data_IF_799629805453
#
_entry.id   IF_799629805453
#
_cell.length_a   1.000
_cell.length_b   1.000
_cell.length_c   1.000
_cell.angle_alpha   90.00
_cell.angle_beta   90.00
_cell.angle_gamma   90.00
#
_symmetry.space_group_name_H-M   'P 1'
#
loop_
_entity.id
_entity.type
_entity.pdbx_description
1 polymer ?
#
# COMPACT_ATOMS: atom_id res chain seq x y z
N UNK A 1 2.89 6.88 -8.74
CA UNK A 1 4.41 6.60 -9.84
C UNK A 1 5.22 6.00 -9.21
N UNK A 2 5.68 5.93 -8.01
CA UNK A 2 7.15 5.60 -7.80
C UNK A 2 7.04 3.84 -6.86
N UNK A 3 5.62 3.84 -6.32
CA UNK A 3 5.43 2.31 -5.68
C UNK A 3 6.05 1.30 -6.39
N UNK A 4 6.13 0.37 -5.39
CA UNK A 4 6.16 -1.11 -6.18
C UNK A 4 6.37 -1.76 -7.54
N UNK A 5 7.85 -1.39 -7.25
CA UNK A 5 8.99 -1.93 -8.10
C UNK A 5 9.94 -0.65 -8.93
N UNK A 6 9.11 0.31 -9.68
CA UNK A 6 9.34 1.37 -10.61
C UNK A 6 10.53 2.37 -10.55
N UNK A 7 10.63 3.18 -8.66
CA UNK A 7 11.51 4.05 -8.89
C UNK A 7 12.62 3.32 -7.26
N UNK A 8 11.73 2.80 -6.28
CA UNK A 8 12.10 2.32 -5.39
C UNK A 8 11.37 1.15 -4.50
N UNK A 9 11.28 0.55 -4.52
CA UNK A 9 10.57 -0.56 -3.24
C UNK A 9 10.08 -0.10 -2.10
N UNK A 10 10.57 0.99 -1.64
CA UNK A 10 10.85 1.53 -0.76
C UNK A 10 10.95 3.09 -0.95
N UNK A 11 10.20 4.36 -1.67
CA UNK A 11 10.95 5.31 -1.97
C UNK A 11 10.41 6.69 -0.62
N UNK A 12 10.66 6.15 1.00
CA UNK A 12 10.52 7.10 1.86
C UNK A 12 12.63 6.63 2.29
N UNK A 13 12.99 5.96 1.88
CA UNK A 13 14.82 5.59 2.73
C UNK A 13 15.33 6.19 1.19
N UNK A 14 15.60 5.91 -0.10
CA UNK A 14 15.80 6.41 -0.89
C UNK A 14 15.85 8.40 -1.49
N UNK A 15 14.60 8.49 -0.61
CA UNK A 15 14.42 10.01 -1.47
C UNK A 15 15.31 10.99 -0.63
N UNK A 16 15.79 10.79 0.52
CA UNK A 16 16.95 11.64 1.57
C UNK A 16 16.02 12.87 2.57
N UNK A 17 14.61 12.61 2.20
CA UNK A 17 14.12 14.19 2.78
C UNK A 17 12.82 12.93 3.45
N UNK A 18 12.83 13.72 4.61
CA UNK A 18 12.19 12.25 6.08
C UNK A 18 12.42 11.39 6.01
N UNK A 19 13.41 11.34 6.81
CA UNK A 19 13.85 10.68 7.95
C UNK A 19 13.72 8.86 8.52
N UNK A 20 14.49 8.65 9.33
CA UNK A 20 15.00 7.02 9.47
C UNK A 20 12.83 6.73 9.81
N UNK A 21 11.72 7.10 9.79
CA UNK A 21 10.53 6.56 10.09
C UNK A 21 9.70 6.61 8.81
N UNK A 22 9.04 5.86 7.77
CA UNK A 22 8.15 6.06 7.05
C UNK A 22 6.87 7.09 7.38
N UNK A 23 6.35 7.51 6.34
CA UNK A 23 5.33 8.65 6.01
C UNK A 23 4.18 8.00 6.77
N UNK A 24 3.36 9.32 7.63
CA UNK A 24 2.30 8.61 8.20
C UNK A 24 1.09 7.86 6.98
N UNK A 25 0.80 8.24 6.10
CA UNK A 25 0.08 7.93 4.90
C UNK A 25 0.68 7.60 3.45
N UNK A 26 0.40 6.85 3.08
CA UNK A 26 0.96 6.44 1.90
C UNK A 26 0.20 5.92 0.80
N UNK A 27 -0.19 6.44 -0.57
CA UNK A 27 -1.08 5.77 -1.50
C UNK A 27 -0.26 5.19 -2.70
N UNK A 28 -0.86 4.00 -2.71
CA UNK A 28 -0.62 2.83 -3.65
C UNK A 28 -1.87 2.51 -4.61
N UNK A 29 -1.02 2.11 -5.86
CA UNK A 29 -2.26 1.50 -7.05
C UNK A 29 -0.82 1.58 -8.16
N UNK A 30 -2.04 1.32 -9.70
CA UNK A 30 -0.82 1.16 -10.81
C UNK A 30 -0.26 0.23 -10.49
N UNK A 31 1.03 0.14 -10.59
CA UNK A 31 1.72 -0.86 -10.54
C UNK A 31 1.50 -2.18 -9.76
N UNK A 32 1.12 -1.59 -8.35
CA UNK A 32 0.13 -2.52 -7.74
C UNK A 32 -0.82 -4.30 -8.62
N UNK A 33 -1.80 -3.74 -9.20
CA UNK A 33 -2.21 -4.13 -10.25
C UNK A 33 -1.45 -4.89 -11.41
N UNK A 34 -0.40 -3.97 -11.58
CA UNK A 34 0.30 -4.04 -13.29
C UNK A 34 -0.52 -3.65 -14.55
N UNK A 35 -1.63 -3.17 -14.29
CA UNK A 35 -2.79 -2.99 -15.11
C UNK A 35 -3.58 -4.10 -15.62
N UNK A 36 -3.41 -5.03 -14.99
CA UNK A 36 -4.28 -6.30 -15.08
C UNK A 36 -5.87 -6.23 -14.42
N UNK A 37 -5.67 -5.13 -13.30
CA UNK A 37 -6.56 -4.96 -12.49
C UNK A 37 -6.50 -3.75 -11.75
N UNK A 38 -8.17 -3.06 -11.65
CA UNK A 38 -8.01 -1.65 -10.91
C UNK A 38 -7.97 -1.80 -9.51
N UNK A 39 -6.95 -1.70 -8.88
CA UNK A 39 -6.74 -2.15 -7.81
C UNK A 39 -5.49 -0.69 -6.80
N UNK A 40 -6.58 -0.42 -5.88
CA UNK A 40 -5.45 1.02 -5.36
C UNK A 40 -5.40 0.50 -3.28
N UNK A 41 -4.57 1.54 -2.91
CA UNK A 41 -4.74 1.01 -1.48
C UNK A 41 -4.25 2.06 -0.73
N UNK A 42 -4.33 2.28 0.81
CA UNK A 42 -3.90 2.81 1.49
C UNK A 42 -2.61 2.33 2.72
N UNK A 43 -1.72 2.93 2.91
CA UNK A 43 -1.04 2.13 4.03
C UNK A 43 -0.99 3.38 5.21
N UNK A 44 -0.65 3.21 6.08
CA UNK A 44 -0.73 4.03 7.67
C UNK A 44 0.30 3.58 8.00
N UNK A 45 0.93 4.49 9.28
CA UNK A 45 1.54 4.52 9.97
C UNK A 45 1.16 3.72 10.92
N UNK A 46 1.47 3.46 12.17
CA UNK A 46 1.59 2.73 13.48
C UNK A 46 0.54 4.05 14.30
N UNK A 47 1.40 5.31 14.44
CA UNK A 47 0.89 6.30 14.68
C UNK A 47 -0.72 6.84 14.32
N UNK A 48 -0.80 6.61 13.33
CA UNK A 48 -1.98 6.95 12.78
C UNK A 48 -3.08 5.85 12.97
N UNK A 49 -2.71 4.62 12.93
CA UNK A 49 -3.30 3.52 13.28
C UNK A 49 -3.89 3.74 14.84
N UNK A 50 -2.99 4.16 15.41
CA UNK A 50 -3.38 4.18 17.14
C UNK A 50 -4.39 4.97 17.76
N UNK A 51 -4.11 6.64 16.64
CA UNK A 51 -4.81 7.45 17.10
C UNK A 51 -6.71 7.30 16.37
N UNK A 52 -6.51 5.96 15.35
CA UNK A 52 -8.30 5.20 15.30
C UNK A 52 -8.39 4.61 15.90
N UNK A 53 -7.72 3.52 16.62
CA UNK A 53 -8.40 2.36 16.99
C UNK A 53 -8.68 3.03 18.70
N UNK A 54 -7.79 4.26 19.24
CA UNK A 54 -8.32 4.51 20.73
C UNK A 54 -9.23 5.50 20.57
N UNK A 55 -9.47 5.83 19.29
CA UNK A 55 -11.37 6.12 19.13
C UNK A 55 -12.48 5.41 18.47
N UNK A 56 -13.03 6.33 17.85
CA UNK A 56 -14.11 4.84 17.57
C UNK A 56 -14.07 3.31 16.50
N UNK A 57 -12.24 3.49 16.67
CA UNK A 57 -12.16 2.08 15.78
C UNK A 57 -12.78 1.96 14.33
N UNK A 58 -13.79 3.05 13.68
CA UNK A 58 -14.14 3.12 12.96
C UNK A 58 -14.09 4.23 11.93
N UNK A 59 -14.40 3.44 10.26
CA UNK A 59 -13.86 4.27 9.21
C UNK A 59 -15.35 4.43 8.61
N UNK A 60 -16.08 5.53 8.76
CA UNK A 60 -17.38 5.81 7.79
C UNK A 60 -17.14 5.76 6.16
N UNK A 61 -18.00 5.23 5.71
CA UNK A 61 -17.94 4.57 4.22
C UNK A 61 -16.63 3.99 3.58
N UNK A 62 -16.67 3.28 2.63
CA UNK A 62 -16.32 2.33 1.85
C UNK A 62 -16.68 2.36 0.00
N UNK A 63 -15.78 2.14 -0.77
CA UNK A 63 -16.14 2.05 -2.17
C UNK A 63 -16.99 1.04 -2.42
N UNK A 64 -17.82 0.48 -3.38
CA UNK A 64 -18.63 -0.52 -3.49
C UNK A 64 -17.25 -1.77 -4.08
N UNK A 65 -16.77 -1.48 -4.14
CA UNK A 65 -15.76 -2.22 -4.54
C UNK A 65 -14.31 -2.74 -3.78
N UNK A 66 -14.56 -1.94 -2.46
CA UNK A 66 -13.49 -2.19 -1.46
C UNK A 66 -13.40 -3.44 -1.05
N UNK A 67 -11.70 -4.17 -1.06
CA UNK A 67 -11.51 -5.15 -0.79
C UNK A 67 -12.18 -6.35 -1.71
N UNK A 68 -12.01 -6.12 -3.19
CA UNK A 68 -12.69 -7.15 -3.96
C UNK A 68 -11.58 -7.97 -4.11
N UNK A 69 -12.02 -9.73 -3.45
CA UNK A 69 -11.50 -10.88 -3.61
C UNK A 69 -10.41 -11.10 -5.13
N UNK A 70 -10.77 -11.31 -5.95
CA UNK A 70 -10.72 -11.14 -7.08
C UNK A 70 -9.46 -10.37 -7.91
N UNK A 71 -9.46 -8.88 -7.09
CA UNK A 71 -8.42 -8.01 -7.66
C UNK A 71 -7.52 -7.71 -6.78
N UNK A 72 -7.74 -8.33 -5.53
CA UNK A 72 -7.10 -8.85 -4.50
C UNK A 72 -5.63 -10.32 -5.22
N UNK A 73 -6.40 -11.09 -5.16
CA UNK A 73 -5.64 -12.23 -5.90
C UNK A 73 -4.74 -11.88 -7.17
N UNK A 74 -4.84 -11.44 -7.69
CA UNK A 74 -4.12 -10.73 -9.15
C UNK A 74 -3.60 -9.82 -8.57
N UNK A 75 -3.49 -8.92 -7.69
CA UNK A 75 -2.28 -7.84 -7.28
C UNK A 75 -1.40 -8.87 -6.47
N UNK A 76 -1.93 -9.58 -5.57
CA UNK A 76 -1.12 -10.59 -5.08
C UNK A 76 -0.41 -11.76 -6.00
N UNK A 77 -0.38 -11.83 -6.96
CA UNK A 77 0.30 -12.77 -7.93
C UNK A 77 0.96 -11.69 -8.87
N UNK A 78 0.89 -10.61 -9.37
CA UNK A 78 1.84 -9.94 -9.59
C UNK A 78 2.59 -9.40 -8.81
N UNK A 79 2.53 -9.11 -7.13
CA UNK A 79 3.44 -8.41 -6.66
C UNK A 79 4.35 -9.88 -6.10
N UNK A 80 4.22 -10.87 -6.07
CA UNK A 80 5.04 -12.20 -5.91
C UNK A 80 5.85 -12.34 -7.28
N UNK A 81 5.55 -12.21 -8.71
CA UNK A 81 6.24 -12.27 -9.26
C UNK A 81 7.28 -10.75 -9.47
N UNK A 82 7.26 -9.94 -8.90
CA UNK A 82 8.36 -8.94 -8.55
C UNK A 82 9.25 -9.28 -7.73
N UNK A 83 10.52 -9.66 -7.73
CA UNK A 83 11.65 -10.53 -6.80
C UNK A 83 11.95 -9.08 -5.80
N UNK A 84 12.06 -8.02 -6.39
CA UNK A 84 12.54 -6.80 -5.32
C UNK A 84 11.05 -6.91 -4.26
N UNK A 85 10.28 -7.30 -4.36
CA UNK A 85 8.89 -7.60 -3.50
C UNK A 85 8.83 -9.10 -2.49
N UNK A 86 9.90 -9.03 -1.98
CA UNK A 86 9.80 -10.25 -0.36
C UNK A 86 8.74 -9.85 0.73
N UNK A 87 7.46 -10.12 0.36
CA UNK A 87 6.52 -10.77 1.48
C UNK A 87 7.39 -11.74 2.40
N UNK A 88 7.85 -11.04 3.76
CA UNK A 88 7.85 -12.33 4.55
C UNK A 88 6.74 -12.48 5.01
N UNK A 89 6.27 -14.15 5.22
CA UNK A 89 5.40 -14.79 5.72
C UNK A 89 5.33 -14.35 7.45
#
# INVERSE_FOLDING_TARGET
MCGTGRSCYRRIELLGVVCLKGPDIQTIGKTLGSGYVTVAGILISPKVKEAFVERSGTIAGAQTYHQHSFKCCVALAVQKKNPKVRFKT
#
